data_IF_657099386899
#
_entry.id   IF_657099386899
#
_cell.length_a   1.000
_cell.length_b   1.000
_cell.length_c   1.000
_cell.angle_alpha   90.00
_cell.angle_beta   90.00
_cell.angle_gamma   90.00
#
_symmetry.space_group_name_H-M   'P 1'
#
loop_
_entity.id
_entity.type
_entity.pdbx_description
1 polymer ?
#
# COMPACT_ATOMS: atom_id res chain seq x y z
N UNK A 1 10.35 -25.71 -0.95
CA UNK A 1 10.50 -24.64 -1.91
C UNK A 1 11.44 -24.05 -1.89
N UNK A 2 11.98 -23.85 -3.02
CA UNK A 2 13.50 -23.21 -3.03
C UNK A 2 13.61 -21.67 -2.82
N UNK A 3 14.64 -20.79 -2.10
CA UNK A 3 14.14 -19.51 -1.28
C UNK A 3 13.91 -18.58 -2.97
N UNK A 4 13.22 -17.79 -3.41
CA UNK A 4 12.59 -17.17 -3.79
C UNK A 4 12.28 -15.76 -3.13
N UNK A 5 12.22 -14.94 -4.38
CA UNK A 5 12.13 -13.47 -3.55
C UNK A 5 10.57 -13.45 -4.36
N UNK A 6 9.68 -13.18 -3.43
CA UNK A 6 8.15 -13.32 -3.49
C UNK A 6 8.21 -11.17 -3.48
N UNK A 7 7.51 -11.07 -4.37
CA UNK A 7 6.76 -9.20 -4.76
C UNK A 7 5.10 -10.12 -4.46
N UNK A 8 4.44 -8.53 -3.26
CA UNK A 8 3.32 -8.61 -3.22
C UNK A 8 3.07 -7.37 -3.94
N UNK A 9 1.91 -7.46 -4.85
CA UNK A 9 1.34 -6.41 -5.80
C UNK A 9 -0.19 -5.88 -5.27
N UNK A 10 -0.53 -4.91 -4.59
CA UNK A 10 -1.36 -4.30 -4.56
C UNK A 10 -2.20 -3.52 -5.57
N UNK A 11 -3.36 -3.41 -5.86
CA UNK A 11 -3.58 -2.70 -7.58
C UNK A 11 -5.05 -2.08 -6.44
N UNK A 12 -5.23 -0.68 -7.12
CA UNK A 12 -6.24 -0.02 -7.13
C UNK A 12 -7.61 -0.65 -7.78
N UNK A 13 -8.41 -1.31 -6.98
CA UNK A 13 -10.09 -1.60 -7.93
C UNK A 13 -10.95 -0.28 -8.45
N UNK A 14 -10.96 -0.16 -9.25
CA UNK A 14 -11.71 0.78 -10.24
C UNK A 14 -11.35 2.40 -9.96
N UNK A 15 -10.16 2.34 -9.61
CA UNK A 15 -9.36 3.69 -9.50
C UNK A 15 -9.75 4.74 -10.36
N UNK A 16 -9.97 4.23 -11.48
CA UNK A 16 -10.30 5.42 -12.44
C UNK A 16 -12.05 6.24 -11.53
N UNK A 17 -12.92 5.42 -11.28
CA UNK A 17 -14.22 6.03 -11.30
C UNK A 17 -13.85 6.77 -10.01
N UNK A 18 -12.82 5.78 -8.99
CA UNK A 18 -12.59 6.43 -7.59
C UNK A 18 -11.84 8.06 -7.64
N UNK A 19 -11.07 8.09 -8.30
CA UNK A 19 -10.36 9.63 -9.06
C UNK A 19 -11.42 10.54 -9.38
N UNK A 20 -12.59 10.42 -10.19
CA UNK A 20 -13.32 11.14 -10.96
C UNK A 20 -14.30 11.66 -9.26
N UNK A 21 -14.90 10.52 -8.83
CA UNK A 21 -15.91 10.94 -7.47
C UNK A 21 -14.73 11.93 -6.64
N UNK A 22 -13.90 11.14 -6.09
CA UNK A 22 -13.00 12.55 -5.28
C UNK A 22 -12.78 13.80 -5.82
N UNK A 23 -12.69 13.82 -7.20
CA UNK A 23 -12.08 15.15 -8.05
C UNK A 23 -10.28 15.20 -7.77
N UNK A 24 -9.84 14.02 -7.81
CA UNK A 24 -8.39 14.14 -7.97
C UNK A 24 -8.15 14.75 -9.32
N UNK A 25 -6.30 15.79 -9.45
CA UNK A 25 -6.24 16.34 -10.07
C UNK A 25 -5.34 15.25 -11.25
N UNK A 26 -5.55 15.99 -12.40
CA UNK A 26 -4.75 14.94 -13.90
C UNK A 26 -3.86 15.84 -14.16
N UNK A 27 -2.33 15.45 -15.00
CA UNK A 27 -2.49 13.68 -15.15
C UNK A 27 -2.10 13.00 -13.27
N UNK A 28 -1.26 13.61 -12.87
CA UNK A 28 -0.86 13.40 -11.05
C UNK A 28 -1.83 14.22 -9.93
N UNK A 29 -2.07 13.51 -9.32
CA UNK A 29 -2.22 14.11 -7.91
C UNK A 29 -1.63 13.93 -6.88
N UNK A 30 -0.93 14.96 -6.08
CA UNK A 30 0.36 14.50 -5.34
C UNK A 30 -0.43 14.27 -3.65
N UNK A 31 -1.31 14.86 -3.83
CA UNK A 31 -2.18 14.66 -2.55
C UNK A 31 -2.48 13.17 -2.37
N UNK A 32 -2.96 12.53 -3.33
CA UNK A 32 -3.66 11.54 -3.54
C UNK A 32 -2.25 10.38 -3.44
N UNK A 33 -0.63 10.48 -4.28
CA UNK A 33 0.09 10.15 -4.24
C UNK A 33 0.80 9.98 -3.00
N UNK A 34 0.92 11.08 -2.03
CA UNK A 34 1.68 11.28 -1.19
C UNK A 34 0.98 10.07 0.38
N UNK A 35 -0.72 10.48 -0.30
CA UNK A 35 -1.20 9.22 0.99
C UNK A 35 -1.01 7.86 0.55
N UNK A 36 -0.64 7.46 -0.78
CA UNK A 36 -0.68 5.95 -1.50
C UNK A 36 1.03 5.87 -0.45
N UNK A 37 2.03 6.74 -0.63
CA UNK A 37 3.50 6.70 0.00
C UNK A 37 3.42 6.79 1.22
N UNK A 38 2.31 7.24 2.16
CA UNK A 38 2.35 7.22 3.49
C UNK A 38 2.26 5.92 3.44
N UNK A 39 0.68 5.52 3.30
CA UNK A 39 0.43 3.77 3.50
C UNK A 39 1.31 2.84 3.19
N UNK A 40 1.92 2.80 2.38
CA UNK A 40 3.14 2.14 2.16
C UNK A 40 4.38 2.32 3.17
N UNK A 41 4.65 3.41 3.11
CA UNK A 41 5.68 3.56 4.47
C UNK A 41 5.19 2.89 5.99
N UNK A 42 3.54 2.64 5.79
CA UNK A 42 3.67 2.37 7.06
C UNK A 42 3.26 0.61 6.72
N UNK A 43 3.34 -0.08 5.77
CA UNK A 43 3.52 -1.74 5.32
C UNK A 43 5.16 -1.57 5.82
N UNK A 44 5.98 -0.42 5.30
CA UNK A 44 7.48 -1.04 5.89
C UNK A 44 7.65 -1.02 7.30
N UNK A 45 7.09 -0.35 8.12
CA UNK A 45 7.31 0.26 9.29
C UNK A 45 6.82 -1.40 10.63
N UNK A 46 5.43 -1.81 9.71
CA UNK A 46 4.71 -2.97 10.42
C UNK A 46 5.28 -4.19 9.49
N UNK A 47 6.18 -4.35 9.04
CA UNK A 47 6.44 -5.35 8.16
C UNK A 47 7.92 -5.63 7.80
N UNK A 48 8.63 -5.87 9.09
CA UNK A 48 10.13 -6.22 8.92
C UNK A 48 10.84 -7.33 7.28
N UNK A 49 10.11 -7.73 7.13
CA UNK A 49 10.31 -8.64 5.90
C UNK A 49 9.91 -8.20 4.95
N UNK A 50 9.65 -6.70 4.66
CA UNK A 50 9.33 -6.06 3.71
C UNK A 50 11.01 -5.30 3.43
N UNK A 51 11.48 -5.76 2.38
CA UNK A 51 12.93 -4.96 1.95
C UNK A 51 12.93 -3.25 1.31
N UNK A 52 11.79 -3.42 0.31
CA UNK A 52 11.47 -1.99 -0.32
C UNK A 52 10.51 -2.02 -1.02
N UNK A 53 9.85 -1.06 -1.50
CA UNK A 53 8.32 -1.31 -1.59
C UNK A 53 8.85 0.34 -3.27
N UNK A 54 7.77 -0.26 -4.06
CA UNK A 54 7.78 0.58 -5.13
C UNK A 54 6.19 1.31 -5.70
N UNK A 55 6.03 2.33 -5.85
CA UNK A 55 4.62 2.15 -6.13
C UNK A 55 4.29 2.71 -7.81
N UNK A 56 3.49 3.24 -8.37
CA UNK A 56 3.24 4.09 -9.42
C UNK A 56 1.65 3.85 -9.79
N UNK A 57 1.59 5.11 -10.31
CA UNK A 57 -0.03 5.63 -10.46
C UNK A 57 -0.67 4.76 -8.90
N UNK A 58 -1.95 3.72 -8.95
CA UNK A 58 -2.54 3.45 -8.37
C UNK A 58 -2.14 1.85 -7.57
N UNK A 59 -1.10 1.41 -8.08
CA UNK A 59 -0.62 0.36 -7.78
C UNK A 59 0.83 0.30 -6.58
N UNK A 60 0.68 -0.33 -5.80
CA UNK A 60 2.38 -0.99 -5.00
C UNK A 60 2.66 -1.94 -4.99
N UNK A 61 3.94 -2.32 -5.06
CA UNK A 61 4.18 -3.55 -4.94
C UNK A 61 5.71 -3.61 -3.67
N UNK A 62 5.86 -4.95 -3.43
CA UNK A 62 6.24 -5.11 -1.80
C UNK A 62 6.77 -6.27 -1.89
N UNK A 63 8.66 -5.98 -2.22
CA UNK A 63 9.54 -6.77 -2.03
C UNK A 63 9.66 -7.73 -0.73
N UNK A 64 9.76 -8.95 -0.70
CA UNK A 64 9.93 -9.92 0.74
C UNK A 64 11.42 -10.39 0.49
N UNK A 65 12.03 -10.22 1.70
CA UNK A 65 13.58 -11.05 2.12
C UNK A 65 13.12 -12.75 1.56
N UNK A 66 14.36 -12.98 1.07
CA UNK A 66 14.13 -14.50 0.49
C UNK A 66 13.93 -15.53 1.14
N UNK A 67 14.31 -14.94 2.76
CA UNK A 67 14.88 -16.08 3.57
C UNK A 67 13.75 -16.31 4.73
N UNK A 68 12.57 -15.31 4.33
CA UNK A 68 11.39 -15.43 4.94
C UNK A 68 10.72 -16.48 5.25
N UNK A 69 10.73 -17.19 6.55
CA UNK A 69 10.62 -17.96 7.24
C UNK A 69 8.64 -18.07 8.00
N UNK A 70 8.23 -16.47 7.88
CA UNK A 70 6.93 -16.22 8.28
C UNK A 70 5.67 -16.63 7.65
N UNK A 71 4.78 -17.17 8.32
CA UNK A 71 3.39 -17.93 7.06
C UNK A 71 3.88 -18.68 7.01
N UNK A 72 4.80 -19.47 6.70
CA UNK A 72 5.65 -20.97 5.93
C UNK A 72 5.27 -20.30 4.38
N UNK A 73 5.97 -19.15 4.10
CA UNK A 73 5.90 -18.85 2.38
C UNK A 73 4.62 -18.88 1.54
N UNK A 74 3.75 -19.10 2.86
CA UNK A 74 2.11 -18.86 1.81
C UNK A 74 1.87 -17.73 1.70
N UNK A 75 1.87 -17.13 0.19
CA UNK A 75 1.68 -16.23 -0.81
C UNK A 75 0.22 -15.40 -0.39
N UNK A 76 -0.72 -16.19 0.19
CA UNK A 76 -2.07 -15.37 0.70
C UNK A 76 -2.16 -15.39 1.98
N UNK A 77 -1.30 -15.75 2.83
CA UNK A 77 -1.07 -15.05 4.15
C UNK A 77 -0.50 -13.00 3.99
N UNK A 78 0.46 -13.33 3.17
CA UNK A 78 1.39 -11.81 2.69
C UNK A 78 0.61 -11.05 2.28
N UNK A 79 -0.39 -11.46 1.39
CA UNK A 79 -1.40 -11.15 0.50
C UNK A 79 -1.85 -9.90 1.08
N UNK A 80 -2.42 -11.01 2.19
CA UNK A 80 -3.50 -10.77 3.05
C UNK A 80 -3.36 -9.63 4.07
N UNK A 81 -2.41 -9.79 4.75
CA UNK A 81 -1.55 -9.16 5.49
C UNK A 81 -1.62 -7.69 5.08
N UNK A 82 -0.27 -7.74 4.29
CA UNK A 82 0.15 -6.34 3.26
C UNK A 82 -0.71 -5.61 2.84
N UNK A 83 -1.86 -5.89 2.32
CA UNK A 83 -3.65 -5.45 1.63
C UNK A 83 -4.27 -4.62 2.99
N UNK A 84 -4.45 -5.75 3.60
CA UNK A 84 -4.75 -5.02 5.25
C UNK A 84 -4.19 -3.98 6.06
N UNK A 85 -3.31 -3.80 6.11
CA UNK A 85 -2.29 -3.01 6.53
C UNK A 85 -2.23 -1.73 5.93
N UNK A 86 -2.53 -1.43 4.47
CA UNK A 86 -2.36 -0.51 3.39
C UNK A 86 -3.84 0.11 3.82
N UNK A 87 -4.69 -0.52 3.67
CA UNK A 87 -5.82 -0.27 3.33
C UNK A 87 -6.25 0.87 4.89
N UNK A 88 -5.81 0.28 5.72
CA UNK A 88 -5.92 0.68 7.23
C UNK A 88 -5.21 1.71 7.43
N UNK A 89 -4.17 1.71 6.69
CA UNK A 89 -3.31 2.73 6.92
C UNK A 89 -3.99 4.54 6.10
N UNK A 90 -4.49 4.06 4.70
CA UNK A 90 -5.12 5.07 3.91
C UNK A 90 -6.33 5.53 5.17
N UNK A 91 -7.45 4.43 5.46
CA UNK A 91 -8.33 4.97 6.34
C UNK A 91 -7.91 5.83 7.41
N UNK A 92 -6.96 5.44 8.02
CA UNK A 92 -6.40 6.15 9.29
C UNK A 92 -6.42 7.55 9.10
N UNK A 93 -5.39 7.57 7.84
CA UNK A 93 -4.91 9.41 7.16
C UNK A 93 -6.00 9.68 6.73
N UNK A 94 -6.70 9.11 6.47
CA UNK A 94 -8.57 9.77 5.99
C UNK A 94 -9.03 10.75 6.93
N UNK A 95 -9.06 9.68 8.21
CA UNK A 95 -9.89 10.34 9.79
C UNK A 95 -8.79 11.02 10.31
N UNK A 96 -7.43 11.48 9.99
CA UNK A 96 -6.68 12.08 10.39
C UNK A 96 -6.58 13.24 9.93
N UNK A 97 -6.70 13.80 8.74
CA UNK A 97 -6.45 14.83 7.91
C UNK A 97 -7.95 15.48 7.65
N UNK A 98 -9.09 14.16 7.61
CA UNK A 98 -10.44 14.89 7.45
C UNK A 98 -10.70 16.01 8.85
N UNK A 99 -10.27 15.80 9.57
CA UNK A 99 -10.04 16.67 10.82
C UNK A 99 -9.50 18.16 10.78
N UNK A 100 -8.72 18.38 9.80
CA UNK A 100 -7.95 19.54 9.35
C UNK A 100 -8.56 19.67 8.71
N UNK A 101 -9.78 20.22 8.18
CA UNK A 101 -10.16 21.59 7.22
C UNK A 101 -11.26 21.76 8.34
N UNK A 102 -10.81 22.64 9.02
CA UNK A 102 -11.72 23.70 9.73
C UNK A 102 -10.79 24.56 10.43
N UNK A 103 -10.05 25.55 9.53
CA UNK A 103 -8.62 26.53 10.06
C UNK A 103 -8.23 27.24 8.70
#
# INVERSE_FOLDING_TARGET
MYPNIIVVQIDGRDFGSFSEKHGFEKPNDDKALNLMNACAIKVLENFSDVIFAYGFTDEYSFVLKKEITFYQRRARSYKQSIQYLFVEAGVFWKVRKGGERDS
#
